data_IF_062104868545
#
_entry.id   IF_062104868545
#
_cell.length_a   1.000
_cell.length_b   1.000
_cell.length_c   1.000
_cell.angle_alpha   90.00
_cell.angle_beta   90.00
_cell.angle_gamma   90.00
#
_symmetry.space_group_name_H-M   'P 1'
#
loop_
_entity.id
_entity.type
_entity.pdbx_description
1 polymer ?
#
# COMPACT_ATOMS: atom_id res chain seq x y z
N UNK A 1 -3.45 -23.76 -16.46
CA UNK A 1 -2.91 -22.71 -16.86
C UNK A 1 -3.82 -21.19 -16.31
N UNK A 2 -2.86 -20.61 -15.02
CA UNK A 2 -3.59 -20.00 -14.38
C UNK A 2 -2.26 -18.80 -13.79
N UNK A 3 -1.69 -18.09 -14.63
CA UNK A 3 -0.45 -17.28 -14.04
C UNK A 3 0.22 -16.17 -15.19
N UNK A 4 -1.26 -15.44 -15.59
CA UNK A 4 -1.04 -14.50 -16.83
C UNK A 4 -2.13 -12.70 -16.28
N UNK A 5 -2.36 -12.98 -15.11
CA UNK A 5 -3.79 -12.00 -14.29
C UNK A 5 -3.02 -11.86 -13.28
N UNK A 6 -1.71 -12.35 -12.37
CA UNK A 6 -1.11 -12.24 -11.03
C UNK A 6 -0.19 -11.35 -10.95
N UNK A 7 0.60 -11.18 -12.14
CA UNK A 7 1.76 -10.44 -12.55
C UNK A 7 0.95 -8.67 -12.34
N UNK A 8 0.36 -8.83 -13.19
CA UNK A 8 -0.38 -7.29 -13.55
C UNK A 8 -0.90 -6.78 -12.22
N UNK A 9 -1.88 -7.57 -11.49
CA UNK A 9 -2.70 -6.94 -10.81
C UNK A 9 -1.72 -6.31 -9.23
N UNK A 10 -0.86 -7.01 -8.48
CA UNK A 10 -0.14 -6.46 -8.04
C UNK A 10 0.92 -5.29 -8.22
N UNK A 11 1.61 -5.04 -9.67
CA UNK A 11 2.00 -3.89 -9.98
C UNK A 11 0.81 -2.77 -9.98
N UNK A 12 -0.42 -3.23 -11.03
CA UNK A 12 -1.25 -1.98 -10.88
C UNK A 12 -1.67 -1.39 -9.37
N UNK A 13 -1.53 -2.26 -8.84
CA UNK A 13 -2.04 -2.17 -7.17
C UNK A 13 -0.76 -0.96 -6.86
N UNK A 14 0.31 -1.12 -7.12
CA UNK A 14 1.82 -0.49 -6.30
C UNK A 14 1.56 0.72 -7.12
N UNK A 15 1.46 0.85 -8.82
CA UNK A 15 1.41 2.00 -9.52
C UNK A 15 0.18 2.83 -9.03
N UNK A 16 -1.31 2.39 -8.64
CA UNK A 16 -2.02 2.96 -8.43
C UNK A 16 -1.87 3.78 -7.34
N UNK A 17 -0.99 2.99 -6.51
CA UNK A 17 -1.36 3.65 -5.05
C UNK A 17 0.63 4.96 -4.68
N UNK A 18 1.27 4.64 -5.29
CA UNK A 18 2.06 5.54 -6.15
C UNK A 18 1.78 6.78 -6.55
N UNK A 19 0.56 6.77 -7.02
CA UNK A 19 -0.43 7.67 -7.94
C UNK A 19 -1.24 8.36 -7.05
N UNK A 20 -1.43 8.02 -5.81
CA UNK A 20 -2.54 8.59 -4.46
C UNK A 20 -3.65 8.22 -5.12
N UNK A 21 -4.02 6.95 -5.62
CA UNK A 21 -4.85 6.17 -6.16
C UNK A 21 -5.85 4.95 -5.55
N UNK A 22 -6.80 4.39 -5.11
CA UNK A 22 -7.01 3.28 -4.79
C UNK A 22 -6.57 2.37 -5.36
N UNK A 23 -6.02 0.98 -4.99
CA UNK A 23 -5.70 0.20 -5.34
C UNK A 23 -7.13 -0.81 -6.18
N UNK A 24 -8.01 -0.58 -5.62
CA UNK A 24 -9.33 -1.56 -5.18
C UNK A 24 -10.50 -0.49 -6.20
N UNK A 25 -10.92 0.85 -6.22
CA UNK A 25 -11.86 1.51 -6.37
C UNK A 25 -11.03 2.26 -7.02
N UNK A 26 -9.99 2.62 -7.43
CA UNK A 26 -9.41 3.91 -8.23
C UNK A 26 -9.77 5.43 -7.49
N UNK A 27 -10.42 5.58 -6.39
CA UNK A 27 -10.47 6.80 -6.05
C UNK A 27 -9.64 7.33 -5.74
N UNK A 28 -9.76 8.91 -5.75
CA UNK A 28 -8.10 9.55 -5.12
C UNK A 28 -8.15 9.39 -3.92
N UNK A 29 -7.13 9.20 -3.15
CA UNK A 29 -6.79 9.03 -1.55
C UNK A 29 -6.21 10.61 -1.25
N UNK A 30 -7.07 11.24 0.26
CA UNK A 30 -6.05 11.91 0.12
C UNK A 30 -4.72 11.98 1.28
N UNK A 31 -4.04 12.89 0.54
CA UNK A 31 -2.31 12.51 1.95
C UNK A 31 -2.99 12.01 2.92
N UNK A 32 -1.91 11.13 3.65
CA UNK A 32 -2.44 10.64 4.99
C UNK A 32 -3.65 10.28 5.39
N UNK A 33 -4.28 9.79 4.48
CA UNK A 33 -5.43 8.92 4.88
C UNK A 33 -5.23 7.31 4.87
N UNK A 34 -5.52 6.44 6.20
CA UNK A 34 -5.26 5.13 6.68
C UNK A 34 -6.85 4.43 5.55
N UNK A 35 -8.06 4.85 4.94
CA UNK A 35 -8.73 4.19 3.96
C UNK A 35 -9.07 5.22 3.40
N UNK A 36 -9.38 4.36 2.35
CA UNK A 36 -9.84 4.98 0.85
C UNK A 36 -11.57 5.50 1.23
N UNK A 37 -11.87 6.78 0.98
CA UNK A 37 -13.03 7.19 1.03
C UNK A 37 -14.33 6.86 0.23
N UNK A 38 -13.79 6.11 -0.86
CA UNK A 38 -14.37 5.80 -2.01
C UNK A 38 -15.18 4.03 -1.58
N UNK A 39 -14.37 3.53 -1.18
CA UNK A 39 -14.45 1.73 -0.95
C UNK A 39 -14.19 1.63 0.70
N UNK A 40 -13.86 2.10 1.96
CA UNK A 40 -13.40 1.77 3.08
C UNK A 40 -12.15 1.34 2.58
N UNK A 41 -11.35 0.26 1.80
CA UNK A 41 -10.41 -0.20 1.90
C UNK A 41 -9.34 0.24 2.87
N UNK A 42 -8.36 -0.31 3.80
CA UNK A 42 -7.36 0.10 3.81
C UNK A 42 -6.41 0.32 2.68
N UNK A 43 -5.71 1.70 2.90
CA UNK A 43 -4.62 2.20 2.12
C UNK A 43 -3.28 2.52 2.67
N UNK A 44 -3.48 3.02 3.88
CA UNK A 44 -2.22 3.65 5.06
C UNK A 44 -2.32 2.60 6.41
N UNK A 45 -1.30 2.50 7.06
CA UNK A 45 -0.43 2.03 8.54
C UNK A 45 0.26 2.78 8.95
N UNK A 46 0.62 3.24 10.22
CA UNK A 46 1.45 3.58 11.10
C UNK A 46 2.89 2.69 10.89
N UNK A 47 3.56 3.22 10.47
CA UNK A 47 5.04 2.50 10.69
C UNK A 47 5.21 2.56 12.40
N UNK A 48 6.10 0.76 12.67
CA UNK A 48 6.07 0.11 13.82
C UNK A 48 7.26 0.96 14.62
N UNK A 49 8.28 1.49 13.40
CA UNK A 49 9.43 2.29 14.06
C UNK A 49 9.52 3.54 14.96
N UNK A 50 8.87 4.86 13.50
CA UNK A 50 8.43 5.99 13.83
C UNK A 50 7.01 6.28 13.99
N UNK A 51 6.24 5.21 14.07
CA UNK A 51 4.70 5.45 14.41
C UNK A 51 3.79 6.63 13.54
N UNK A 52 4.81 6.96 12.59
CA UNK A 52 4.62 7.93 10.73
C UNK A 52 3.33 7.40 10.27
N UNK A 53 2.98 8.24 9.79
CA UNK A 53 2.04 7.50 8.43
C UNK A 53 3.10 6.86 7.33
N UNK A 54 2.49 5.82 6.67
CA UNK A 54 3.07 4.82 5.90
C UNK A 54 1.91 4.44 5.00
N UNK A 55 1.93 3.93 3.28
CA UNK A 55 0.86 2.87 2.84
C UNK A 55 1.12 1.42 2.63
N UNK A 56 0.12 1.04 2.86
CA UNK A 56 -0.30 -0.59 3.13
C UNK A 56 1.06 -1.38 2.43
N UNK A 57 1.09 -0.98 0.98
CA UNK A 57 2.57 -1.40 0.48
C UNK A 57 3.72 -0.97 0.16
N UNK A 58 3.59 0.25 0.84
CA UNK A 58 5.36 1.17 0.92
C UNK A 58 6.30 -0.40 1.81
N UNK A 59 7.54 -0.79 0.80
CA UNK A 59 9.20 -1.00 1.57
C UNK A 59 8.87 -0.51 2.97
N UNK A 60 9.00 0.79 2.90
CA UNK A 60 9.92 1.11 3.71
C UNK A 60 9.23 2.73 4.22
N UNK A 61 9.41 3.42 5.15
CA UNK A 61 8.69 4.18 5.56
C UNK A 61 9.23 5.79 5.18
N UNK A 62 8.61 6.17 4.35
CA UNK A 62 9.40 7.75 3.94
C UNK A 62 9.10 8.90 4.90
N UNK A 63 9.37 8.33 6.23
CA UNK A 63 9.21 9.60 7.18
C UNK A 63 10.91 9.17 7.75
N UNK A 64 11.18 7.83 8.30
CA UNK A 64 12.13 6.90 9.20
C UNK A 64 13.17 6.43 8.16
N UNK A 65 12.87 5.83 7.02
CA UNK A 65 13.37 4.90 6.15
C UNK A 65 13.33 3.52 7.06
N UNK A 66 12.42 3.52 7.82
CA UNK A 66 12.77 1.93 8.64
C UNK A 66 11.95 1.38 7.55
N UNK A 67 12.15 -0.48 7.40
CA UNK A 67 11.41 -1.14 6.76
C UNK A 67 9.71 -1.59 7.51
N UNK A 68 9.17 -1.98 6.45
CA UNK A 68 7.44 -2.30 6.30
C UNK A 68 7.19 -3.29 5.97
N UNK A 69 7.61 -4.07 5.27
CA UNK A 69 7.31 -5.00 4.93
C UNK A 69 8.23 -6.05 6.37
N UNK A 70 6.94 -6.56 6.83
CA UNK A 70 6.80 -8.04 7.70
C UNK A 70 7.28 -8.78 7.15
N UNK A 71 8.42 -9.63 6.79
CA UNK A 71 9.25 -10.49 5.91
C UNK A 71 8.23 -11.61 6.07
N UNK A 72 7.23 -11.59 5.60
CA UNK A 72 6.92 -12.84 4.58
C UNK A 72 7.90 -13.78 4.26
N UNK A 73 8.49 -14.12 4.84
CA UNK A 73 9.42 -15.28 5.05
C UNK A 73 8.33 -16.52 5.82
N UNK A 74 7.17 -16.99 4.54
CA UNK A 74 6.48 -18.48 4.99
C UNK A 74 7.61 -19.42 4.51
N UNK A 75 7.68 -19.73 5.95
CA UNK A 75 8.90 -21.10 5.88
C UNK A 75 8.17 -22.23 5.22
#
# INVERSE_FOLDING_TARGET
MLQKRFFSQERLAAIRLSKGKCPACEATLPSGSFFCPGCGREVGRKCPVCQGFTRVRDKYCSQCGGPLALPTRSA
#
